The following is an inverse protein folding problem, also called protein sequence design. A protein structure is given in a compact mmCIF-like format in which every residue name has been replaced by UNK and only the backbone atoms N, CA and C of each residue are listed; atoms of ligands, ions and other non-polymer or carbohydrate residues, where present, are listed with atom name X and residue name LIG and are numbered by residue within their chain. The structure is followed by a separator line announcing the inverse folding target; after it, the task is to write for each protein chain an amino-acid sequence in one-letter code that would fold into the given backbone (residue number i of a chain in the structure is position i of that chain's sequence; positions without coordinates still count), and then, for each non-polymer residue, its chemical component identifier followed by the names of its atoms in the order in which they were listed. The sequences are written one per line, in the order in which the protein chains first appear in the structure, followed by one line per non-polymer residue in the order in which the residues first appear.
data_IF_829720019386
#
_entry.id   IF_829720019386
#
_cell.length_a   1.000
_cell.length_b   1.000
_cell.length_c   1.000
_cell.angle_alpha   90.00
_cell.angle_beta   90.00
_cell.angle_gamma   90.00
#
_symmetry.space_group_name_H-M   'P 1'
#
loop_
_entity.id
_entity.type
_entity.pdbx_description
1 polymer ?
#
# COMPACT_ATOMS: atom_id res chain seq x y z
N UNK A 1 7.06 2.86 -79.33
CA UNK A 1 7.80 3.86 -78.66
C UNK A 1 8.72 2.94 -77.76
N UNK A 2 9.86 3.04 -77.55
CA UNK A 2 10.66 2.48 -76.55
C UNK A 2 9.86 1.94 -75.15
N UNK A 3 10.56 1.19 -74.18
CA UNK A 3 10.31 1.43 -72.55
C UNK A 3 10.92 2.35 -71.82
N UNK A 4 10.10 2.95 -70.91
CA UNK A 4 10.59 4.18 -70.14
C UNK A 4 12.48 3.72 -68.99
N UNK A 5 13.19 4.21 -68.83
CA UNK A 5 14.17 4.69 -68.25
C UNK A 5 13.44 4.86 -66.52
N UNK A 6 13.78 4.22 -66.09
CA UNK A 6 13.72 4.22 -64.33
C UNK A 6 14.84 4.63 -63.40
N UNK A 7 14.77 6.02 -63.59
CA UNK A 7 15.48 7.25 -62.59
C UNK A 7 14.91 8.76 -62.26
N UNK A 8 15.11 8.54 -61.03
CA UNK A 8 14.86 10.13 -60.75
C UNK A 8 13.68 10.56 -60.59
N UNK A 9 12.83 9.93 -59.48
CA UNK A 9 11.92 10.73 -58.36
C UNK A 9 11.59 10.61 -57.32
N UNK A 10 12.60 9.36 -56.56
CA UNK A 10 12.65 9.19 -54.90
C UNK A 10 12.96 10.41 -54.43
N UNK A 11 11.63 11.35 -53.78
CA UNK A 11 11.71 12.23 -53.26
C UNK A 11 12.29 11.99 -51.77
N UNK A 12 13.45 11.78 -51.53
CA UNK A 12 14.50 11.66 -49.99
C UNK A 12 13.04 13.22 -48.96
N UNK A 13 12.15 12.32 -48.44
CA UNK A 13 11.07 13.53 -47.92
C UNK A 13 12.20 14.03 -46.51
N UNK A 14 13.04 14.96 -46.46
CA UNK A 14 13.20 15.78 -45.85
C UNK A 14 12.52 15.73 -44.55
N UNK A 15 13.61 14.82 -43.06
CA UNK A 15 12.36 15.11 -41.74
C UNK A 15 12.12 16.30 -41.73
N UNK A 16 10.61 16.28 -41.56
CA UNK A 16 10.29 17.21 -41.04
C UNK A 16 10.52 17.57 -39.53
N UNK A 17 10.96 18.72 -39.62
CA UNK A 17 11.89 19.10 -37.63
C UNK A 17 10.55 19.85 -36.57
N UNK A 18 9.68 18.61 -36.94
CA UNK A 18 8.60 17.89 -35.92
C UNK A 18 8.68 17.95 -34.54
N UNK A 19 8.51 19.16 -34.11
CA UNK A 19 7.66 18.64 -32.55
C UNK A 19 6.97 18.31 -32.42
N UNK A 20 7.04 17.11 -31.36
CA UNK A 20 6.36 15.96 -30.94
C UNK A 20 5.63 15.62 -29.65
N UNK A 21 4.74 15.80 -29.40
CA UNK A 21 4.33 15.14 -27.52
C UNK A 21 4.00 13.98 -27.58
N UNK A 22 4.14 13.24 -26.56
CA UNK A 22 3.40 12.23 -25.99
C UNK A 22 3.61 11.82 -24.62
N UNK A 23 2.51 11.80 -24.28
CA UNK A 23 1.59 11.58 -24.44
C UNK A 23 0.75 13.01 -24.29
N UNK A 24 -0.39 12.98 -25.54
CA UNK A 24 -0.87 14.08 -26.07
C UNK A 24 -2.52 14.43 -24.97
N UNK A 25 -2.54 13.55 -24.31
CA UNK A 25 -4.21 13.23 -24.02
C UNK A 25 -3.48 12.43 -22.59
N UNK A 26 -2.91 12.60 -21.59
CA UNK A 26 -2.32 11.75 -20.71
C UNK A 26 -3.58 11.85 -19.19
N UNK A 27 -4.09 10.62 -18.75
CA UNK A 27 -5.21 10.55 -17.91
C UNK A 27 -4.29 10.28 -16.87
N UNK A 28 -4.29 10.55 -15.54
CA UNK A 28 -3.34 10.45 -14.72
C UNK A 28 -4.69 10.47 -13.16
N UNK A 29 -4.10 9.34 -12.20
CA UNK A 29 -4.77 9.20 -10.91
C UNK A 29 -4.31 10.28 -10.03
N UNK A 30 -5.58 11.46 -9.36
CA UNK A 30 -5.17 11.81 -7.82
C UNK A 30 -4.75 11.32 -7.04
N UNK A 31 -2.99 12.62 -6.52
CA UNK A 31 -1.76 11.96 -5.96
C UNK A 31 -1.10 11.14 -7.16
N UNK A 32 -1.31 11.11 -7.94
CA UNK A 32 -0.26 10.23 -8.78
C UNK A 32 0.83 10.80 -9.30
N UNK A 33 1.82 10.20 -10.45
CA UNK A 33 2.38 10.29 -11.14
C UNK A 33 2.35 10.20 -12.83
N UNK A 34 2.96 10.99 -13.48
CA UNK A 34 2.82 10.82 -15.14
C UNK A 34 4.08 11.51 -16.14
N UNK A 35 4.49 11.30 -16.64
CA UNK A 35 5.76 12.14 -17.46
C UNK A 35 5.47 12.60 -18.63
N UNK A 36 5.63 13.67 -19.09
CA UNK A 36 4.91 14.35 -20.80
C UNK A 36 6.53 14.25 -21.61
N UNK A 37 6.93 13.78 -22.20
CA UNK A 37 8.13 14.06 -23.37
C UNK A 37 7.66 14.77 -24.56
N UNK A 38 8.38 15.62 -24.74
CA UNK A 38 8.30 16.88 -25.79
C UNK A 38 9.39 16.59 -26.69
N UNK A 39 9.96 15.97 -28.24
CA UNK A 39 10.72 16.28 -28.48
C UNK A 39 10.65 16.89 -30.32
N UNK A 40 12.05 17.20 -30.49
CA UNK A 40 12.08 18.10 -32.06
C UNK A 40 13.16 17.19 -33.13
N UNK A 41 12.99 16.50 -33.86
CA UNK A 41 13.75 15.86 -35.09
C UNK A 41 14.91 16.63 -35.24
N UNK A 42 15.66 17.81 -34.89
CA UNK A 42 16.22 18.93 -35.20
C UNK A 42 17.91 18.71 -34.61
N UNK A 43 19.25 18.68 -35.49
CA UNK A 43 20.59 18.51 -34.86
C UNK A 43 20.25 20.47 -34.34
N UNK A 44 21.04 20.88 -33.39
CA UNK A 44 21.24 22.28 -32.88
C UNK A 44 19.80 22.56 -32.08
N UNK A 45 18.71 22.29 -32.37
CA UNK A 45 17.22 22.59 -32.10
C UNK A 45 17.10 22.74 -30.19
N UNK A 46 16.16 23.52 -30.22
CA UNK A 46 15.77 23.44 -28.53
C UNK A 46 14.48 23.10 -28.38
N UNK A 47 14.15 22.67 -27.23
CA UNK A 47 12.69 22.45 -27.23
C UNK A 47 12.54 22.26 -25.16
N UNK A 48 11.71 23.53 -25.42
CA UNK A 48 10.79 23.94 -23.21
C UNK A 48 10.03 23.66 -23.58
N UNK A 49 9.34 23.40 -22.59
CA UNK A 49 7.87 23.30 -21.67
C UNK A 49 7.70 25.08 -21.38
N UNK A 50 6.51 25.33 -21.73
CA UNK A 50 5.74 26.72 -21.20
C UNK A 50 4.64 26.75 -20.32
N UNK A 51 3.81 27.92 -19.91
CA UNK A 51 2.57 28.02 -19.13
C UNK A 51 2.65 26.93 -18.24
N UNK A 52 3.63 26.95 -17.31
CA UNK A 52 3.09 26.09 -16.38
C UNK A 52 3.28 27.04 -14.89
N UNK A 53 2.54 26.93 -13.79
CA UNK A 53 2.58 27.69 -12.89
C UNK A 53 3.72 26.66 -12.03
N UNK A 54 4.88 27.31 -11.40
CA UNK A 54 6.03 26.95 -11.16
C UNK A 54 5.72 25.96 -10.27
N UNK A 55 4.32 25.29 -9.22
CA UNK A 55 3.80 24.48 -8.51
C UNK A 55 3.86 22.99 -9.28
N UNK A 56 3.52 23.06 -10.69
CA UNK A 56 3.21 21.72 -11.03
C UNK A 56 3.79 20.66 -11.63
N UNK A 57 4.75 20.87 -11.71
CA UNK A 57 6.48 19.54 -12.06
C UNK A 57 7.49 20.16 -12.31
N UNK A 58 8.28 18.99 -12.15
CA UNK A 58 9.80 19.32 -12.71
C UNK A 58 10.28 19.41 -13.99
N UNK A 59 11.16 20.05 -14.71
CA UNK A 59 11.42 19.83 -16.30
C UNK A 59 13.36 19.26 -16.02
N UNK A 60 13.24 18.42 -17.12
CA UNK A 60 14.34 17.57 -17.92
C UNK A 60 15.08 17.79 -19.24
N UNK A 61 15.36 18.89 -19.62
CA UNK A 61 15.47 19.54 -20.37
C UNK A 61 16.89 18.91 -21.19
N UNK A 62 16.81 18.82 -22.28
CA UNK A 62 17.83 18.08 -23.28
C UNK A 62 18.50 18.46 -24.99
N UNK A 63 19.07 18.34 -25.57
CA UNK A 63 19.48 19.01 -26.91
C UNK A 63 17.99 18.48 -28.04
N UNK A 64 17.65 17.51 -27.73
CA UNK A 64 16.73 17.62 -28.56
C UNK A 64 14.51 17.41 -28.56
N UNK A 65 15.05 17.35 -26.95
CA UNK A 65 13.90 16.85 -25.84
C UNK A 65 14.08 17.46 -24.76
N UNK A 66 12.73 17.73 -23.99
CA UNK A 66 12.35 18.06 -23.04
C UNK A 66 11.17 17.24 -22.33
N UNK A 67 11.53 16.55 -21.05
CA UNK A 67 10.60 15.95 -20.17
C UNK A 67 10.07 16.60 -19.15
N UNK A 68 8.39 17.19 -19.24
CA UNK A 68 8.03 17.90 -17.92
C UNK A 68 7.84 16.24 -16.75
N UNK A 69 8.05 16.15 -15.96
CA UNK A 69 7.54 14.84 -14.97
C UNK A 69 6.65 15.87 -13.85
N UNK A 70 5.59 15.19 -13.74
CA UNK A 70 4.30 15.56 -12.91
C UNK A 70 4.12 14.38 -11.78
N UNK A 71 4.26 14.71 -10.07
CA UNK A 71 4.12 14.18 -9.34
C UNK A 71 3.63 14.35 -8.14
N UNK A 72 2.62 13.56 -7.77
CA UNK A 72 1.46 14.05 -6.64
C UNK A 72 -0.08 14.78 -7.40
N UNK A 73 0.15 14.51 -8.49
CA UNK A 73 -0.95 15.26 -9.50
C UNK A 73 -2.95 15.57 -8.40
N UNK A 74 -2.82 16.84 -8.46
CA UNK A 74 -4.32 17.28 -7.78
C UNK A 74 -5.14 17.98 -9.16
N UNK A 75 -6.36 18.45 -8.58
CA UNK A 75 -7.40 19.31 -9.44
C UNK A 75 -6.64 20.11 -9.90
N UNK A 76 -6.05 21.16 -9.60
CA UNK A 76 -5.35 22.09 -10.22
C UNK A 76 -3.91 21.81 -10.95
N UNK A 77 -3.53 20.72 -10.71
CA UNK A 77 -2.58 20.27 -12.14
C UNK A 77 -3.10 19.59 -13.43
N UNK A 78 -4.54 19.65 -13.49
CA UNK A 78 -5.05 19.65 -14.98
C UNK A 78 -4.89 20.41 -15.94
N UNK A 79 -5.29 20.28 -17.44
CA UNK A 79 -5.19 21.04 -17.89
C UNK A 79 -4.22 21.26 -19.13
N UNK A 80 -3.97 22.21 -20.06
CA UNK A 80 -2.98 22.56 -21.07
C UNK A 80 -1.70 22.78 -20.82
N UNK A 81 -0.53 21.73 -20.77
CA UNK A 81 0.47 21.74 -21.19
C UNK A 81 1.24 22.11 -22.74
N UNK A 82 2.13 23.44 -22.61
CA UNK A 82 2.63 23.50 -23.62
C UNK A 82 4.00 23.53 -23.69
N UNK A 83 4.30 22.63 -25.35
CA UNK A 83 5.83 22.59 -25.43
C UNK A 83 6.18 23.70 -26.69
N UNK A 84 7.20 24.08 -26.40
CA UNK A 84 7.64 25.01 -27.95
C UNK A 84 9.06 24.57 -27.97
N UNK A 85 9.16 24.47 -29.36
CA UNK A 85 10.77 24.14 -30.09
C UNK A 85 11.36 25.25 -30.87
N UNK A 86 12.43 25.06 -30.78
CA UNK A 86 13.21 25.92 -32.33
C UNK A 86 13.88 25.13 -33.07
N UNK A 87 13.80 25.39 -34.54
CA UNK A 87 15.20 24.73 -35.04
C UNK A 87 15.76 25.83 -36.39
N UNK A 88 17.28 26.16 -36.78
CA UNK A 88 17.31 26.67 -37.95
C UNK A 88 16.52 28.32 -38.21
N UNK A 89 15.69 28.41 -37.08
CA UNK A 89 15.14 30.06 -37.26
C UNK A 89 13.51 30.02 -37.08
N UNK A 90 13.46 28.86 -37.38
CA UNK A 90 11.78 27.90 -37.51
C UNK A 90 11.15 28.30 -35.59
N UNK A 91 10.37 28.26 -35.45
CA UNK A 91 9.22 27.80 -34.17
C UNK A 91 8.34 27.34 -34.18
N UNK A 92 8.37 26.13 -33.43
CA UNK A 92 7.24 25.20 -33.30
C UNK A 92 6.13 25.11 -32.19
N UNK A 93 4.79 24.94 -32.31
CA UNK A 93 4.37 24.74 -31.13
C UNK A 93 3.25 23.52 -30.81
N UNK A 94 3.14 22.91 -29.55
CA UNK A 94 2.36 21.24 -29.44
C UNK A 94 2.29 21.55 -28.14
N UNK A 95 0.78 20.87 -27.86
CA UNK A 95 0.49 20.90 -26.37
C UNK A 95 -0.21 19.59 -26.36
N UNK A 96 -0.25 19.46 -24.78
CA UNK A 96 -1.07 18.11 -24.45
C UNK A 96 -2.14 18.65 -23.40
N UNK A 97 -3.15 18.09 -23.09
CA UNK A 97 -3.85 18.03 -22.14
C UNK A 97 -4.26 17.31 -20.97
N UNK A 98 -3.46 17.66 -20.41
CA UNK A 98 -3.47 16.39 -18.96
C UNK A 98 -5.39 16.92 -18.28
N UNK A 99 -5.40 14.97 -18.05
CA UNK A 99 -7.00 15.13 -17.86
C UNK A 99 -6.58 14.31 -15.71
N UNK A 100 -6.77 15.04 -14.79
CA UNK A 100 -6.75 14.07 -13.52
C UNK A 100 -8.15 13.19 -13.28
N UNK A 101 -8.03 12.40 -12.35
CA UNK A 101 -9.17 11.63 -11.79
C UNK A 101 -8.87 10.95 -10.62
N UNK A 102 -10.15 10.83 -9.81
CA UNK A 102 -10.36 10.33 -9.01
C UNK A 102 -11.59 8.98 -8.81
N UNK A 103 -11.49 8.19 -8.39
CA UNK A 103 -12.14 7.17 -7.74
C UNK A 103 -11.70 6.24 -6.71
N UNK A 104 -12.57 5.92 -5.98
CA UNK A 104 -12.06 5.02 -4.44
C UNK A 104 -11.95 3.48 -5.32
N UNK A 105 -11.38 2.54 -4.49
CA UNK A 105 -11.17 1.33 -5.03
C UNK A 105 -12.25 1.05 -4.75
N UNK A 106 -12.71 1.05 -3.83
CA UNK A 106 -14.31 0.40 -3.38
C UNK A 106 -15.64 1.30 -3.27
N UNK A 107 -16.66 0.87 -3.61
CA UNK A 107 -18.11 1.94 -3.06
C UNK A 107 -18.33 1.20 -1.30
N UNK A 108 -18.75 2.22 -0.73
CA UNK A 108 -19.70 1.76 0.27
C UNK A 108 -20.79 1.99 0.18
N UNK A 109 -21.24 0.26 0.20
CA UNK A 109 -22.80 -0.16 0.06
C UNK A 109 -23.68 -0.29 1.37
N UNK A 110 -24.39 0.14 2.09
CA UNK A 110 -25.72 0.02 3.53
C UNK A 110 -26.24 -0.56 3.31
N UNK A 111 -27.00 -1.75 4.26
CA UNK A 111 -28.20 -1.75 3.90
C UNK A 111 -29.18 -1.53 5.40
N UNK A 112 -30.24 -1.09 5.29
CA UNK A 112 -31.09 -0.78 6.91
C UNK A 112 -32.21 -1.41 6.38
N UNK A 113 -32.47 -2.36 7.66
CA UNK A 113 -32.03 -3.84 8.10
C UNK A 113 -30.48 -3.47 7.35
N UNK A 114 -29.20 -4.11 8.13
CA UNK A 114 -28.09 -4.37 7.70
C UNK A 114 -28.15 -6.04 6.68
N UNK A 115 -29.54 -7.09 7.08
CA UNK A 115 -29.75 -7.79 6.48
C UNK A 115 -31.02 -7.80 5.71
N UNK A 116 -30.53 -8.10 4.04
CA UNK A 116 -31.81 -8.08 3.52
C UNK A 116 -32.59 -9.40 3.90
N UNK A 117 -33.61 -8.57 4.23
CA UNK A 117 -34.95 -10.18 4.40
C UNK A 117 -35.91 -10.44 3.42
N UNK A 118 -35.98 -11.33 2.98
CA UNK A 118 -37.32 -11.57 2.07
C UNK A 118 -38.67 -11.18 2.54
N UNK A 119 -39.66 -10.15 1.65
CA UNK A 119 -40.64 -10.07 2.17
C UNK A 119 -40.73 -9.05 3.15
N UNK A 120 -39.68 -8.07 3.25
CA UNK A 120 -39.49 -6.95 4.37
C UNK A 120 -38.53 -5.19 3.75
N UNK A 121 -39.21 -4.55 3.46
CA UNK A 121 -38.74 -3.56 2.83
C UNK A 121 -37.17 -2.68 3.71
N UNK A 122 -36.36 -2.41 2.88
CA UNK A 122 -35.33 -1.82 3.44
C UNK A 122 -34.76 -0.54 2.59
N UNK A 123 -33.54 0.28 3.08
CA UNK A 123 -33.02 1.43 2.65
C UNK A 123 -31.65 0.64 2.47
N UNK A 124 -31.39 0.87 1.28
CA UNK A 124 -29.86 0.75 0.90
C UNK A 124 -29.59 2.32 0.70
N UNK A 125 -27.88 2.29 0.61
CA UNK A 125 -27.21 3.46 0.83
C UNK A 125 -25.96 3.27 -0.27
N UNK A 126 -25.51 3.47 -1.11
CA UNK A 126 -24.46 3.66 -2.01
C UNK A 126 -23.67 4.71 -1.96
N UNK A 127 -22.40 5.01 -1.23
CA UNK A 127 -21.29 6.16 -1.14
C UNK A 127 -20.68 5.89 -1.16
N UNK A 128 -19.77 7.12 -2.17
CA UNK A 128 -18.43 6.77 -2.49
C UNK A 128 -17.67 8.62 -2.23
N UNK A 129 -15.99 8.51 -1.89
CA UNK A 129 -15.66 9.83 -1.45
C UNK A 129 -14.13 9.40 -2.54
N UNK A 130 -13.99 11.06 -2.53
CA UNK A 130 -12.63 11.21 -3.52
C UNK A 130 -13.23 11.03 -4.69
N UNK A 131 -13.86 11.36 -5.28
CA UNK A 131 -14.28 11.34 -7.13
C UNK A 131 -14.17 13.07 -7.42
N UNK A 132 -13.02 12.52 -8.86
CA UNK A 132 -13.15 13.78 -9.85
C UNK A 132 -12.86 13.15 -11.39
N UNK A 133 -12.80 13.90 -12.39
CA UNK A 133 -14.15 14.90 -12.32
C UNK A 133 -15.49 15.00 -12.18
N UNK A 134 -16.74 15.29 -11.80
CA UNK A 134 -18.01 14.88 -11.39
C UNK A 134 -18.79 14.95 -12.53
N UNK A 135 -18.76 15.66 -13.73
CA UNK A 135 -19.18 15.67 -14.90
C UNK A 135 -19.15 14.32 -15.49
N UNK A 136 -17.98 13.76 -15.12
CA UNK A 136 -17.26 11.84 -15.75
C UNK A 136 -18.81 11.19 -14.95
N UNK A 137 -18.92 11.47 -14.22
CA UNK A 137 -19.34 10.24 -12.48
C UNK A 137 -21.18 10.37 -13.19
N UNK A 138 -21.22 8.57 -13.02
CA UNK A 138 -22.85 8.16 -13.52
C UNK A 138 -22.67 6.97 -12.68
N UNK A 139 -23.87 7.09 -11.97
CA UNK A 139 -23.96 6.31 -11.02
C UNK A 139 -25.95 5.64 -11.53
N UNK A 140 -25.81 4.40 -11.19
CA UNK A 140 -26.50 3.17 -11.31
C UNK A 140 -27.00 2.07 -10.60
N UNK A 141 -28.63 1.72 -9.88
CA UNK A 141 -28.88 1.10 -9.32
C UNK A 141 -29.13 0.23 -9.87
N UNK A 142 -28.86 -1.44 -9.66
CA UNK A 142 -29.65 -2.61 -10.84
C UNK A 142 -30.24 -3.48 -9.50
N UNK A 143 -31.73 -3.83 -9.86
CA UNK A 143 -32.45 -5.28 -9.30
C UNK A 143 -32.07 -6.19 -10.14
N UNK A 144 -30.49 -7.40 -9.46
CA UNK A 144 -30.23 -8.02 -10.69
C UNK A 144 -30.16 -7.30 -12.04
N UNK A 145 -30.99 -7.87 -13.41
CA UNK A 145 -30.78 -6.85 -14.69
C UNK A 145 -31.35 -5.51 -14.79
N UNK A 146 -32.77 -5.32 -13.92
CA UNK A 146 -33.30 -4.23 -14.23
C UNK A 146 -32.86 -2.95 -13.67
N UNK A 147 -32.48 -1.93 -14.04
CA UNK A 147 -32.15 -0.03 -13.92
C UNK A 147 -33.51 0.01 -12.84
N UNK A 148 -33.34 0.50 -11.89
CA UNK A 148 -33.85 0.88 -10.62
C UNK A 148 -34.38 2.67 -10.47
N UNK A 149 -32.79 2.88 -10.54
CA UNK A 149 -32.20 4.40 -10.46
C UNK A 149 -31.11 4.92 -10.84
N UNK A 150 -31.18 6.02 -10.94
CA UNK A 150 -29.50 6.86 -11.56
C UNK A 150 -29.13 7.88 -10.93
N UNK A 151 -30.03 8.51 -9.88
CA UNK A 151 -30.05 9.59 -9.41
C UNK A 151 -28.96 9.49 -8.09
N UNK A 152 -27.96 10.40 -7.83
CA UNK A 152 -27.06 10.70 -6.43
C UNK A 152 -27.14 12.20 -6.32
N UNK A 153 -27.07 12.59 -5.30
CA UNK A 153 -26.63 13.67 -4.62
C UNK A 153 -24.98 13.98 -4.44
N UNK A 154 -24.34 14.81 -4.44
CA UNK A 154 -22.95 15.05 -4.90
C UNK A 154 -22.72 16.49 -3.97
N UNK A 155 -21.69 16.19 -2.70
CA UNK A 155 -20.66 17.71 -2.31
C UNK A 155 -19.34 17.58 -2.68
N UNK A 156 -18.85 18.67 -2.86
CA UNK A 156 -17.42 18.52 -2.68
C UNK A 156 -16.84 19.33 -1.31
N UNK A 157 -15.40 18.78 -1.40
CA UNK A 157 -14.65 19.19 -0.47
C UNK A 157 -13.88 20.23 -0.83
N UNK A 158 -12.68 21.44 0.24
CA UNK A 158 -11.78 21.63 0.09
C UNK A 158 -10.31 21.42 -1.13
N UNK A 159 -10.29 20.53 -1.37
CA UNK A 159 -9.57 20.07 -3.04
C UNK A 159 -9.86 19.84 -4.39
N UNK A 160 -11.60 20.29 -4.12
CA UNK A 160 -12.24 20.05 -5.58
C UNK A 160 -12.71 18.80 -5.81
N UNK A 161 -12.67 17.57 -4.10
CA UNK A 161 -13.01 15.80 -4.60
C UNK A 161 -14.66 15.76 -4.18
N UNK A 162 -15.19 15.05 -4.96
CA UNK A 162 -16.14 14.79 -4.67
C UNK A 162 -16.76 13.84 -3.85
N UNK A 163 -17.85 14.13 -3.09
CA UNK A 163 -18.75 12.74 -2.10
C UNK A 163 -20.07 12.81 -2.98
N UNK A 164 -20.38 11.48 -3.38
CA UNK A 164 -21.78 10.85 -3.63
C UNK A 164 -22.26 9.98 -2.77
N UNK A 165 -23.64 10.14 -2.51
CA UNK A 165 -24.56 9.42 -2.03
C UNK A 165 -25.95 9.39 -2.98
N UNK A 166 -26.49 7.84 -2.92
CA UNK A 166 -27.44 7.50 -3.30
C UNK A 166 -28.46 6.61 -2.64
N UNK A 167 -29.34 7.55 -2.45
CA UNK A 167 -30.22 6.24 -0.78
C UNK A 167 -31.59 5.77 -2.25
N UNK A 168 -31.78 4.47 -2.17
CA UNK A 168 -32.03 3.50 -2.49
C UNK A 168 -33.55 2.76 -1.53
N UNK A 169 -34.67 3.49 -1.72
CA UNK A 169 -35.98 2.86 -0.45
C UNK A 169 -36.29 1.63 -1.80
N UNK A 170 -36.73 0.37 -0.93
CA UNK A 170 -37.04 -0.73 -1.44
C UNK A 170 -38.12 -1.11 -1.02
N UNK A 171 -39.41 -1.60 -1.75
CA UNK A 171 -40.55 -2.30 -1.04
C UNK A 171 -40.02 -3.69 -0.70
N UNK A 172 -41.08 -3.73 0.68
CA UNK A 172 -40.88 -5.48 1.26
C UNK A 172 -41.10 -6.82 -0.24
N UNK A 173 -42.33 -6.46 -0.82
CA UNK A 173 -42.43 -7.40 -1.94
C UNK A 173 -41.62 -6.94 -2.98
N UNK A 174 -40.05 -6.30 -3.20
CA UNK A 174 -39.21 -6.51 -4.24
C UNK A 174 -38.22 -7.07 -4.07
N UNK A 175 -38.03 -7.80 -2.44
CA UNK A 175 -37.11 -8.09 -2.07
C UNK A 175 -37.32 -9.50 -1.64
N UNK A 176 -36.87 -10.37 -2.89
CA UNK A 176 -37.08 -12.01 -2.99
C UNK A 176 -35.71 -12.75 -2.67
N UNK A 177 -35.69 -14.13 -1.93
CA UNK A 177 -34.75 -14.72 -1.95
C UNK A 177 -33.26 -14.78 -3.20
N UNK A 178 -32.36 -14.97 -2.94
CA UNK A 178 -31.23 -14.74 -4.08
C UNK A 178 -31.22 -13.37 -4.95
N UNK A 179 -32.10 -12.73 -4.48
CA UNK A 179 -32.25 -11.14 -5.44
C UNK A 179 -30.83 -10.09 -5.43
N UNK A 180 -30.41 -9.96 -6.02
CA UNK A 180 -29.40 -9.11 -6.21
C UNK A 180 -29.40 -7.61 -6.24
N UNK A 181 -29.37 -6.56 -5.35
CA UNK A 181 -29.61 -5.09 -5.42
C UNK A 181 -27.42 -4.56 -5.45
N UNK A 182 -27.63 -4.16 -6.91
CA UNK A 182 -25.97 -4.12 -6.92
C UNK A 182 -25.72 -1.86 -7.20
N UNK A 183 -25.34 -1.51 -6.87
CA UNK A 183 -24.82 -0.24 -7.06
C UNK A 183 -23.34 -0.22 -7.98
N UNK A 184 -23.93 -0.10 -8.98
CA UNK A 184 -22.85 0.58 -9.95
C UNK A 184 -22.35 2.11 -10.39
N UNK A 185 -21.12 2.11 -9.62
CA UNK A 185 -20.96 3.95 -10.18
C UNK A 185 -19.21 3.88 -11.49
N UNK A 186 -19.55 4.28 -12.61
CA UNK A 186 -18.93 4.62 -13.50
C UNK A 186 -18.25 6.14 -13.45
N UNK A 187 -17.12 5.98 -13.99
CA UNK A 187 -16.75 7.16 -14.46
C UNK A 187 -15.92 7.83 -15.65
N UNK A 188 -16.36 8.62 -16.22
CA UNK A 188 -15.59 8.69 -17.46
C UNK A 188 -14.63 10.02 -18.12
N UNK A 189 -13.53 9.80 -18.27
CA UNK A 189 -12.29 10.83 -18.24
C UNK A 189 -11.56 10.46 -19.92
N UNK A 190 -11.77 11.46 -20.48
CA UNK A 190 -11.32 11.24 -22.09
C UNK A 190 -11.63 10.43 -22.58
N UNK A 191 -10.94 8.99 -22.99
CA UNK A 191 -11.25 8.31 -23.63
C UNK A 191 -11.02 6.75 -22.64
N UNK A 192 -10.89 7.14 -21.49
CA UNK A 192 -10.82 5.88 -20.15
C UNK A 192 -12.21 6.17 -19.65
N UNK A 193 -13.00 4.66 -19.29
CA UNK A 193 -14.10 4.77 -18.32
C UNK A 193 -13.60 3.57 -17.32
N UNK A 194 -13.87 3.72 -15.96
CA UNK A 194 -13.45 3.08 -15.15
C UNK A 194 -14.88 2.90 -14.49
N UNK A 195 -15.29 1.74 -13.89
CA UNK A 195 -16.10 1.15 -13.66
C UNK A 195 -16.05 0.48 -11.62
N UNK A 196 -16.25 0.84 -11.20
CA UNK A 196 -16.65 0.31 -9.52
C UNK A 196 -18.03 -0.15 -9.14
N UNK A 197 -18.25 -1.32 -8.37
CA UNK A 197 -19.25 -2.18 -8.21
C UNK A 197 -19.08 -2.39 -6.73
N UNK A 198 -20.66 -2.59 -6.37
CA UNK A 198 -20.68 -3.08 -4.97
C UNK A 198 -22.28 -3.44 -4.67
N UNK A 199 -22.29 -5.14 -4.44
CA UNK A 199 -23.99 -5.84 -4.32
C UNK A 199 -24.04 -6.11 -3.09
N UNK A 200 -25.37 -6.34 -2.58
CA UNK A 200 -26.03 -7.12 -1.00
C UNK A 200 -26.90 -7.94 -2.08
N UNK A 201 -26.94 -9.35 -1.50
CA UNK A 201 -27.83 -10.61 -2.14
C UNK A 201 -28.84 -10.29 -0.89
N UNK A 202 -30.25 -10.53 -1.10
CA UNK A 202 -31.34 -10.85 -0.16
C UNK A 202 -31.28 -12.23 0.45
N UNK A 203 -31.45 -12.39 1.35
CA UNK A 203 -31.24 -13.96 2.13
C UNK A 203 -32.20 -13.68 3.19
N UNK A 204 -32.93 -15.39 3.53
CA UNK A 204 -33.51 -15.74 4.52
C UNK A 204 -32.56 -16.09 6.05
N UNK A 205 -31.31 -15.94 5.50
CA UNK A 205 -30.70 -16.82 7.28
C UNK A 205 -30.50 -15.74 7.99
N UNK A 206 -31.05 -15.78 8.65
CA UNK A 206 -30.55 -15.29 10.12
C UNK A 206 -29.32 -15.83 10.98
N UNK A 207 -28.13 -14.64 10.64
CA UNK A 207 -26.86 -15.38 11.16
C UNK A 207 -27.09 -15.93 12.81
N UNK A 208 -26.89 -17.37 12.60
CA UNK A 208 -27.07 -17.41 13.83
C UNK A 208 -26.21 -17.92 14.82
N UNK A 209 -25.85 -16.66 15.76
CA UNK A 209 -25.30 -16.74 16.61
C UNK A 209 -25.22 -18.33 17.62
N UNK A 210 -24.06 -18.85 18.14
CA UNK A 210 -23.64 -20.03 18.16
C UNK A 210 -24.77 -20.51 19.24
N UNK A 211 -25.10 -21.98 19.28
CA UNK A 211 -26.15 -21.76 20.48
C UNK A 211 -25.28 -22.25 21.70
N UNK A 212 -25.16 -22.00 23.05
CA UNK A 212 -24.75 -21.63 23.82
C UNK A 212 -24.74 -23.76 24.36
N UNK A 213 -23.58 -24.05 24.73
CA UNK A 213 -23.57 -25.44 24.91
C UNK A 213 -24.33 -25.48 26.31
N UNK A 214 -25.34 -26.42 26.96
CA UNK A 214 -25.91 -26.99 27.64
C UNK A 214 -24.92 -27.90 29.12
N UNK A 215 -24.54 -27.04 30.08
CA UNK A 215 -24.08 -27.93 30.91
C UNK A 215 -24.53 -28.70 32.15
N UNK A 216 -24.71 -29.97 32.12
CA UNK A 216 -25.97 -30.72 32.94
C UNK A 216 -25.79 -32.22 32.88
N UNK A 217 -24.92 -33.16 33.75
CA UNK A 217 -24.98 -33.25 35.08
C UNK A 217 -24.03 -34.22 35.08
N UNK A 218 -23.47 -34.46 36.26
CA UNK A 218 -23.27 -33.86 37.55
C UNK A 218 -23.20 -35.19 38.77
N UNK A 219 -22.85 -34.74 39.86
CA UNK A 219 -23.17 -35.50 41.23
C UNK A 219 -21.86 -36.86 41.56
N UNK A 220 -21.72 -36.92 42.71
CA UNK A 220 -22.72 -37.03 43.73
C UNK A 220 -21.88 -36.93 45.71
N UNK A 221 -22.27 -36.21 46.01
CA UNK A 221 -22.83 -36.23 47.20
C UNK A 221 -21.83 -36.56 48.69
N UNK A 222 -21.64 -35.81 49.81
CA UNK A 222 -21.53 -35.87 50.89
C UNK A 222 -22.13 -35.17 52.33
N UNK A 223 -23.28 -35.26 52.75
CA UNK A 223 -24.09 -34.51 54.35
C UNK A 223 -23.14 -33.28 54.23
N UNK A 224 -24.29 -32.19 54.61
CA UNK A 224 -25.29 -31.58 55.96
C UNK A 224 -24.55 -30.42 57.01
N UNK A 225 -25.28 -29.95 57.23
CA UNK A 225 -24.92 -28.29 57.40
C UNK A 225 -25.29 -27.78 58.71
N UNK A 226 -24.88 -26.25 58.80
CA UNK A 226 -25.35 -25.33 59.94
C UNK A 226 -26.24 -24.47 59.29
N UNK A 227 -27.32 -23.61 60.44
CA UNK A 227 -28.55 -23.28 59.81
C UNK A 227 -27.84 -21.16 59.77
N UNK A 228 -28.88 -20.63 58.95
CA UNK A 228 -30.29 -19.58 59.14
C UNK A 228 -29.60 -18.70 59.72
N UNK A 229 -30.96 -17.63 58.99
CA UNK A 229 -31.26 -16.48 59.64
C UNK A 229 -30.19 -15.24 59.32
N UNK A 230 -31.24 -14.70 58.55
CA UNK A 230 -32.49 -13.98 57.94
C UNK A 230 -32.92 -12.87 57.02
N UNK A 231 -33.85 -12.60 56.57
CA UNK A 231 -34.17 -11.16 55.52
C UNK A 231 -34.56 -10.60 56.25
N UNK A 232 -34.35 -9.06 55.23
CA UNK A 232 -35.10 -7.92 55.83
C UNK A 232 -36.29 -7.33 55.25
N UNK A 233 -37.15 -6.07 55.80
CA UNK A 233 -36.64 -5.29 54.99
C UNK A 233 -36.41 -3.70 56.04
N UNK A 234 -36.67 -2.52 55.67
CA UNK A 234 -36.99 -1.64 54.42
C UNK A 234 -36.73 0.02 54.66
N UNK A 235 -36.93 0.82 53.59
CA UNK A 235 -36.44 1.92 53.46
C UNK A 235 -37.11 3.42 53.88
N UNK A 236 -36.61 4.28 53.88
CA UNK A 236 -36.88 5.68 53.92
C UNK A 236 -35.78 7.14 53.57
N UNK A 237 -36.00 8.09 53.73
CA UNK A 237 -35.38 9.19 52.72
C UNK A 237 -36.13 10.40 52.91
N UNK A 238 -35.07 11.63 53.47
CA UNK A 238 -34.30 12.50 52.32
C UNK A 238 -33.32 13.69 52.79
N UNK A 239 -32.23 13.89 51.93
CA UNK A 239 -31.82 14.95 51.38
C UNK A 239 -31.63 16.01 52.53
N UNK A 240 -29.87 16.47 52.61
CA UNK A 240 -29.57 18.22 53.05
C UNK A 240 -29.00 18.80 52.12
N UNK A 241 -28.45 19.43 52.31
CA UNK A 241 -28.67 20.66 50.98
C UNK A 241 -27.35 21.13 50.82
N UNK A 242 -27.02 21.73 49.42
CA UNK A 242 -25.93 22.86 48.99
C UNK A 242 -24.83 23.62 49.52
N UNK A 243 -23.77 23.79 49.23
CA UNK A 243 -22.74 25.33 49.13
C UNK A 243 -22.30 25.13 50.47
N UNK A 244 -20.75 25.83 50.24
CA UNK A 244 -20.20 26.46 49.64
C UNK A 244 -18.30 26.24 49.32
N UNK A 245 -17.97 26.94 48.42
CA UNK A 245 -16.56 27.00 47.77
C UNK A 245 -15.74 27.50 48.41
N UNK A 246 -13.97 27.54 48.42
CA UNK A 246 -13.37 28.19 47.86
C UNK A 246 -11.65 27.56 48.08
N UNK A 247 -10.91 28.02 46.58
CA UNK A 247 -9.76 28.36 46.51
C UNK A 247 -9.66 29.85 46.78
N UNK A 248 -8.60 30.45 46.97
CA UNK A 248 -7.43 29.95 45.95
C UNK A 248 -6.12 30.15 46.67
N UNK A 249 -4.86 29.89 46.00
CA UNK A 249 -3.11 30.27 45.66
C UNK A 249 -2.70 31.15 46.76
N UNK A 250 -1.80 30.35 47.01
CA UNK A 250 -0.22 31.26 47.20
C UNK A 250 0.85 30.01 47.47
N UNK A 251 2.08 30.33 46.88
CA UNK A 251 3.61 30.90 46.17
C UNK A 251 4.70 30.69 46.51
N UNK A 252 5.85 31.25 45.14
CA UNK A 252 6.84 31.06 45.50
C UNK A 252 8.14 29.86 46.10
N UNK A 253 8.99 29.57 45.78
CA UNK A 253 9.75 30.19 44.14
C UNK A 253 10.91 28.98 44.52
N UNK A 254 11.82 29.35 43.31
CA UNK A 254 13.32 28.88 42.93
C UNK A 254 13.70 27.53 42.12
N UNK A 255 14.72 27.57 41.79
CA UNK A 255 14.99 26.33 41.27
C UNK A 255 16.88 25.55 41.89
N UNK A 256 17.34 24.44 42.07
CA UNK A 256 18.80 24.08 41.32
C UNK A 256 18.58 22.84 40.38
N UNK A 257 19.81 22.59 40.19
CA UNK A 257 19.76 21.44 38.86
C UNK A 257 21.37 20.30 39.46
N UNK A 258 20.90 19.28 39.27
CA UNK A 258 21.86 18.34 38.46
C UNK A 258 22.83 17.45 39.93
N UNK A 259 22.79 16.35 39.60
CA UNK A 259 24.44 15.56 40.06
C UNK A 259 24.47 13.94 39.36
N UNK A 260 25.41 13.92 38.76
CA UNK A 260 25.99 12.65 38.61
C UNK A 260 25.79 11.21 38.04
N UNK A 261 26.43 10.30 37.43
CA UNK A 261 26.38 9.12 37.08
C UNK A 261 27.32 8.13 38.40
N UNK A 262 27.95 6.96 38.18
CA UNK A 262 27.97 5.87 37.27
C UNK A 262 27.19 4.26 38.36
N UNK A 263 28.27 3.28 37.96
CA UNK A 263 28.40 2.47 36.94
C UNK A 263 27.80 1.00 36.95
N UNK A 264 28.69 0.12 35.91
CA UNK A 264 28.71 -1.16 35.48
C UNK A 264 29.35 -1.99 36.40
N UNK A 265 29.31 -3.43 36.37
CA UNK A 265 30.17 -4.72 36.68
C UNK A 265 29.76 -6.10 36.07
N UNK A 266 30.68 -6.46 35.67
CA UNK A 266 30.22 -8.02 35.27
C UNK A 266 30.48 -9.47 36.39
N UNK A 267 29.98 -10.34 35.62
CA UNK A 267 31.13 -11.78 35.89
C UNK A 267 31.56 -12.55 34.65
N UNK A 268 32.84 -13.10 34.50
CA UNK A 268 33.47 -13.88 33.21
C UNK A 268 33.72 -14.96 33.58
N UNK A 269 33.68 -16.04 32.51
CA UNK A 269 34.25 -17.54 31.85
C UNK A 269 35.02 -18.03 32.91
N UNK A 270 35.08 -19.35 32.21
CA UNK A 270 35.93 -20.29 32.28
C UNK A 270 36.31 -21.19 31.08
N UNK A 271 37.01 -22.08 30.26
CA UNK A 271 36.88 -22.79 29.60
C UNK A 271 37.80 -24.13 29.41
N UNK A 272 37.77 -24.88 28.51
CA UNK A 272 38.44 -25.46 26.93
C UNK A 272 37.87 -26.74 26.34
N UNK A 273 38.01 -27.51 25.46
CA UNK A 273 38.95 -27.08 24.54
C UNK A 273 38.79 -28.72 23.59
N UNK A 274 39.00 -28.17 21.82
CA UNK A 274 39.37 -29.51 21.05
C UNK A 274 38.11 -30.39 20.29
N UNK A 275 38.16 -30.28 19.04
CA UNK A 275 37.90 -30.62 17.64
C UNK A 275 37.23 -32.11 17.73
N UNK A 276 36.74 -32.64 16.77
CA UNK A 276 35.46 -33.57 16.31
C UNK A 276 35.28 -33.49 14.81
N UNK A 277 35.61 -34.17 13.79
CA UNK A 277 34.28 -34.68 12.44
C UNK A 277 35.12 -35.39 11.93
N UNK A 278 34.00 -36.37 11.72
CA UNK A 278 33.69 -36.85 10.04
C UNK A 278 32.60 -37.06 10.27
N UNK A 279 31.74 -36.98 8.75
CA UNK A 279 30.96 -37.73 7.33
C UNK A 279 30.41 -38.62 7.69
N UNK A 280 29.17 -38.36 7.15
CA UNK A 280 28.27 -39.99 6.28
C UNK A 280 28.22 -41.37 6.65
N UNK A 281 26.82 -42.03 6.16
CA UNK A 281 26.11 -43.04 6.02
C UNK A 281 27.22 -44.35 5.65
N UNK A 282 26.17 -45.08 5.92
CA UNK A 282 25.36 -46.35 5.13
C UNK A 282 24.53 -47.44 6.40
N UNK A 283 23.64 -47.81 5.65
CA UNK A 283 23.05 -48.49 6.07
C UNK A 283 23.15 -50.20 7.04
N UNK A 284 22.66 -51.36 7.34
CA UNK A 284 22.82 -52.77 7.72
C UNK A 284 20.92 -53.43 7.55
N UNK A 285 21.06 -54.57 7.18
CA UNK A 285 19.57 -54.74 7.25
C UNK A 285 19.91 -56.02 8.11
N UNK A 286 18.97 -56.78 8.76
CA UNK A 286 18.56 -57.71 9.45
C UNK A 286 17.36 -58.01 9.95
N UNK A 287 16.82 -59.40 9.81
CA UNK A 287 15.10 -60.31 9.99
C UNK A 287 15.14 -61.12 10.26
N UNK A 288 14.22 -61.89 10.80
CA UNK A 288 12.85 -61.83 11.39
C UNK A 288 12.33 -62.02 12.54
N UNK A 289 11.50 -61.74 13.19
CA UNK A 289 10.89 -62.43 14.21
C UNK A 289 9.36 -61.72 14.83
N UNK A 290 8.85 -62.63 14.90
CA UNK A 290 7.11 -62.96 15.36
C UNK A 290 6.94 -62.15 17.08
N UNK A 291 5.99 -61.55 17.12
CA UNK A 291 4.57 -60.93 16.42
C UNK A 291 3.05 -61.83 17.24
N UNK A 292 3.16 -60.47 17.71
CA UNK A 292 1.44 -60.71 18.46
C UNK A 292 0.41 -58.96 18.29
N UNK A 293 -0.76 -59.47 18.16
CA UNK A 293 -1.86 -58.30 18.37
C UNK A 293 -1.60 -57.12 18.85
N UNK A 294 -1.43 -55.75 17.46
CA UNK A 294 -1.26 -54.77 18.01
C UNK A 294 -2.67 -53.90 17.86
N UNK A 295 -3.58 -53.23 19.15
CA UNK A 295 -4.17 -52.46 19.14
C UNK A 295 -4.83 -51.62 17.89
N UNK A 296 -6.23 -51.78 17.13
CA UNK A 296 -6.71 -50.40 16.52
C UNK A 296 -7.05 -49.48 17.60
N UNK A 297 -7.13 -48.01 17.26
CA UNK A 297 -7.44 -46.82 17.52
C UNK A 297 -8.12 -46.46 16.09
N UNK A 298 -9.83 -46.29 15.88
CA UNK A 298 -10.11 -44.96 14.85
C UNK A 298 -9.41 -44.07 13.78
N UNK A 299 -9.62 -44.38 12.70
CA UNK A 299 -9.70 -42.97 11.53
C UNK A 299 -8.95 -42.30 11.45
N UNK A 300 -8.07 -42.53 10.67
CA UNK A 300 -6.30 -41.67 10.22
C UNK A 300 -6.85 -40.10 10.47
N UNK A 301 -7.01 -39.11 10.87
CA UNK A 301 -6.63 -37.83 10.64
C UNK A 301 -5.21 -37.73 9.60
N UNK A 302 -6.43 -37.18 8.31
CA UNK A 302 -5.99 -36.41 7.31
C UNK A 302 -4.40 -35.64 7.32
N UNK A 303 -3.55 -35.41 7.12
CA UNK A 303 -2.69 -34.60 7.48
C UNK A 303 -3.37 -33.28 6.63
N UNK A 304 -3.44 -32.60 7.44
CA UNK A 304 -3.96 -30.86 6.64
C UNK A 304 -2.79 -30.15 5.98
N UNK A 305 -2.96 -30.02 4.85
CA UNK A 305 -1.65 -29.39 3.82
C UNK A 305 -1.83 -28.27 4.35
N UNK A 306 -0.57 -27.53 4.55
CA UNK A 306 -0.28 -26.15 5.47
C UNK A 306 0.73 -25.46 4.25
N UNK A 307 -0.27 -24.48 4.06
CA UNK A 307 0.60 -23.41 3.40
C UNK A 307 1.30 -22.44 4.22
N UNK A 308 2.17 -21.99 3.79
CA UNK A 308 3.17 -20.57 4.40
C UNK A 308 3.36 -19.67 3.46
N UNK A 309 4.10 -18.78 3.51
CA UNK A 309 4.64 -17.52 2.93
C UNK A 309 5.62 -16.91 3.85
N UNK A 310 6.51 -16.42 3.30
CA UNK A 310 7.84 -15.20 4.04
C UNK A 310 8.15 -14.76 2.68
N UNK A 311 9.15 -13.73 3.44
CA UNK A 311 9.90 -12.86 2.56
C UNK A 311 11.72 -12.87 2.92
N UNK A 312 12.21 -12.58 1.96
CA UNK A 312 13.83 -12.85 2.01
C UNK A 312 14.80 -11.75 1.14
N UNK A 313 14.67 -10.69 1.85
CA UNK A 313 15.14 -10.57 3.52
C UNK A 313 13.44 -10.03 3.51
N UNK A 314 13.07 -10.31 4.86
CA UNK A 314 12.06 -9.62 5.45
C UNK A 314 11.72 -8.23 5.46
N UNK A 315 12.20 -7.57 5.36
CA UNK A 315 11.66 -6.53 5.20
C UNK A 315 12.57 -5.81 3.85
N UNK A 316 11.88 -5.29 2.81
CA UNK A 316 12.63 -4.86 1.87
C UNK A 316 13.26 -3.53 2.09
N UNK A 317 14.05 -3.35 0.83
CA UNK A 317 14.79 -2.28 1.22
C UNK A 317 14.99 -1.48 -0.30
N UNK A 318 14.93 -0.14 -0.27
CA UNK A 318 14.35 -0.06 -1.80
C UNK A 318 15.80 0.43 -2.72
N UNK A 319 16.21 -0.50 -3.32
CA UNK A 319 17.29 -0.24 -4.82
C UNK A 319 17.67 -1.84 -4.58
N UNK A 320 16.97 -2.85 -3.44
CA UNK A 320 17.81 -3.96 -3.18
C UNK A 320 17.28 -5.25 -3.81
N UNK A 321 17.51 -6.11 -3.94
CA UNK A 321 16.59 -7.64 -4.26
C UNK A 321 15.76 -7.91 -3.37
N UNK A 322 14.54 -8.55 -3.35
CA UNK A 322 13.32 -9.12 -2.65
C UNK A 322 13.15 -9.89 -3.31
N UNK A 323 12.58 -11.55 -2.34
CA UNK A 323 12.33 -12.50 -3.01
C UNK A 323 11.28 -12.52 -1.95
N UNK A 324 9.76 -13.15 -2.45
CA UNK A 324 8.78 -13.49 -1.14
C UNK A 324 8.57 -14.58 -1.91
N UNK A 325 8.40 -16.19 -0.90
CA UNK A 325 8.35 -17.17 -1.40
C UNK A 325 6.71 -17.79 -0.44
N UNK A 326 6.31 -18.12 -2.13
CA UNK A 326 5.09 -19.05 -0.83
C UNK A 326 5.28 -20.66 -1.20
N UNK A 327 4.97 -21.31 -0.11
CA UNK A 327 5.35 -23.26 0.00
C UNK A 327 4.19 -24.12 0.37
N UNK A 328 2.96 -24.69 -0.58
CA UNK A 328 2.25 -25.67 0.33
C UNK A 328 3.06 -27.30 0.70
N UNK A 329 3.39 -26.95 2.01
CA UNK A 329 3.61 -28.33 3.01
C UNK A 329 2.30 -29.45 2.78
N UNK A 330 2.33 -30.24 1.56
CA UNK A 330 1.27 -31.35 1.17
C UNK A 330 1.77 -32.72 1.24
N UNK A 331 0.69 -33.77 1.61
CA UNK A 331 1.93 -34.85 1.55
C UNK A 331 1.50 -35.79 -0.34
N UNK A 332 1.08 -35.31 -1.14
CA UNK A 332 0.91 -34.87 -2.27
C UNK A 332 1.51 -33.92 -3.00
N UNK A 333 1.25 -33.80 -4.67
CA UNK A 333 1.36 -33.16 -5.62
C UNK A 333 0.25 -31.58 -5.83
N UNK A 334 0.72 -30.24 -5.54
CA UNK A 334 0.07 -29.25 -4.78
C UNK A 334 0.43 -27.68 -6.13
N UNK A 335 -0.45 -27.45 -6.03
CA UNK A 335 -0.07 -25.99 -6.86
C UNK A 335 -0.03 -25.10 -5.97
N UNK A 336 0.52 -23.90 -5.72
CA UNK A 336 0.13 -22.47 -5.20
C UNK A 336 0.35 -21.65 -6.72
N UNK A 337 -0.39 -20.19 -5.91
CA UNK A 337 -0.92 -19.27 -6.91
C UNK A 337 -1.59 -18.25 -5.74
N UNK A 338 -0.41 -17.18 -6.46
CA UNK A 338 -0.69 -15.07 -6.17
C UNK A 338 -2.42 -15.19 -6.37
N UNK A 339 -2.98 -14.38 -5.11
CA UNK A 339 -4.36 -14.01 -5.33
C UNK A 339 -4.32 -12.49 -5.38
N UNK A 340 -3.33 -11.64 -4.39
CA UNK A 340 -2.99 -10.43 -4.30
C UNK A 340 -1.31 -10.17 -4.60
N UNK A 341 -1.01 -9.18 -4.89
CA UNK A 341 0.36 -8.70 -4.96
C UNK A 341 0.22 -7.16 -4.99
N UNK A 342 0.74 -6.26 -4.41
CA UNK A 342 0.93 -4.80 -4.29
C UNK A 342 0.83 -3.88 -5.60
N UNK A 343 1.60 -4.88 -6.34
CA UNK A 343 2.12 -4.39 -7.83
C UNK A 343 1.49 -5.55 -8.61
N UNK A 344 1.49 -5.25 -10.06
CA UNK A 344 0.40 -6.22 -11.09
C UNK A 344 1.99 -7.28 -10.92
N UNK A 345 1.22 -8.27 -11.62
CA UNK A 345 2.19 -9.57 -11.31
C UNK A 345 3.37 -9.93 -12.38
N UNK A 346 3.51 -9.15 -13.49
CA UNK A 346 4.02 -8.64 -14.69
C UNK A 346 5.39 -7.84 -14.23
N UNK A 347 5.67 -7.17 -12.74
CA UNK A 347 6.65 -6.75 -12.33
C UNK A 347 7.35 -7.31 -11.39
N UNK A 348 7.13 -8.72 -11.41
CA UNK A 348 7.96 -10.14 -10.61
C UNK A 348 8.10 -11.12 -11.75
N UNK A 349 9.22 -11.04 -11.55
CA UNK A 349 10.06 -12.55 -11.85
C UNK A 349 9.25 -13.64 -10.68
N UNK A 350 8.07 -14.42 -11.34
CA UNK A 350 7.62 -15.37 -11.09
C UNK A 350 8.66 -16.64 -11.21
N UNK A 351 9.06 -17.66 -10.01
CA UNK A 351 9.30 -19.03 -10.20
C UNK A 351 8.61 -20.14 -9.80
N UNK A 352 8.31 -21.12 -10.51
CA UNK A 352 7.54 -22.12 -9.73
C UNK A 352 7.94 -23.17 -9.63
N UNK A 353 7.87 -24.16 -8.47
CA UNK A 353 8.45 -25.38 -8.48
C UNK A 353 8.08 -26.29 -7.46
N UNK A 354 6.63 -26.66 -8.11
CA UNK A 354 5.66 -27.71 -7.90
C UNK A 354 5.03 -27.05 -7.01
N UNK A 355 5.08 -27.46 -5.53
CA UNK A 355 4.44 -27.01 -4.34
C UNK A 355 4.40 -25.62 -4.16
N UNK A 356 5.51 -24.77 -4.73
CA UNK A 356 6.33 -23.64 -4.33
C UNK A 356 5.84 -22.57 -5.53
N UNK A 357 5.98 -21.23 -5.31
CA UNK A 357 6.30 -20.34 -6.26
C UNK A 357 7.01 -19.20 -5.20
N UNK A 358 7.28 -18.38 -5.92
CA UNK A 358 8.39 -16.82 -5.67
C UNK A 358 8.24 -16.00 -6.42
N UNK A 359 8.37 -14.89 -6.27
CA UNK A 359 8.20 -13.58 -6.73
C UNK A 359 9.29 -13.13 -6.42
N UNK A 360 10.25 -13.18 -7.41
CA UNK A 360 11.44 -11.89 -7.35
C UNK A 360 11.54 -10.82 -7.88
N UNK A 361 11.81 -9.69 -6.87
CA UNK A 361 12.16 -8.42 -7.81
C UNK A 361 13.70 -8.25 -7.41
N UNK A 362 14.23 -7.92 -8.39
CA UNK A 362 16.15 -7.45 -8.74
C UNK A 362 16.03 -6.64 -7.77
N UNK A 363 15.23 -5.75 -8.21
CA UNK A 363 15.06 -3.99 -7.08
C UNK A 363 13.79 -3.85 -6.54
N UNK A 364 13.84 -3.60 -5.36
CA UNK A 364 12.51 -3.63 -4.52
C UNK A 364 12.49 -1.87 -4.93
N UNK A 365 11.11 -1.55 -4.68
CA UNK A 365 10.62 0.16 -4.59
C UNK A 365 9.48 0.28 -3.70
N UNK A 366 8.83 1.21 -3.43
CA UNK A 366 7.56 1.45 -2.68
C UNK A 366 6.53 1.11 -3.21
N UNK A 367 6.40 1.29 -3.97
CA UNK A 367 5.12 0.08 -4.70
C UNK A 367 4.99 -1.24 -4.69
N UNK A 368 6.16 -1.97 -4.37
CA UNK A 368 6.42 -3.31 -3.94
C UNK A 368 5.62 -3.46 -2.15
N UNK A 369 5.67 -2.70 -1.73
CA UNK A 369 5.13 -2.50 -0.10
C UNK A 369 3.62 -3.11 0.09
N UNK A 370 3.29 -3.85 1.10
CA UNK A 370 1.97 -4.28 1.82
C UNK A 370 1.74 -5.35 1.02
N UNK A 371 0.57 -6.01 1.03
CA UNK A 371 -0.54 -7.61 1.37
C UNK A 371 0.34 -7.84 -0.07
N UNK A 372 0.45 -9.15 0.56
CA UNK A 372 1.05 -10.39 -0.67
C UNK A 372 0.14 -11.72 0.04
N UNK A 373 -0.94 -11.92 -0.62
CA UNK A 373 -1.91 -13.43 -0.93
C UNK A 373 -1.42 -14.58 -1.58
N UNK A 374 -1.22 -15.71 -0.48
CA UNK A 374 -1.12 -16.60 -1.57
C UNK A 374 -1.78 -17.47 -1.28
N UNK A 375 -2.63 -18.65 -2.74
CA UNK A 375 -3.84 -19.39 -2.69
C UNK A 375 -3.30 -20.68 -2.73
N UNK A 376 -3.56 -22.13 -2.07
CA UNK A 376 -3.77 -23.23 -2.66
C UNK A 376 -4.33 -23.30 -3.42
N UNK A 377 -4.18 -24.10 -4.69
CA UNK A 377 -5.06 -24.17 -5.75
C UNK A 377 -5.59 -25.56 -5.78
N UNK A 378 -6.96 -26.13 -5.32
CA UNK A 378 -7.96 -27.23 -5.51
C UNK A 378 -8.73 -27.01 -4.80
N UNK A 379 -9.25 -28.56 -4.23
CA UNK A 379 -10.75 -28.81 -3.50
C UNK A 379 -10.39 -28.15 -1.91
N UNK A 380 -9.29 -27.56 -1.69
CA UNK A 380 -9.41 -27.01 -0.21
C UNK A 380 -8.53 -25.58 -0.10
N UNK A 381 -9.10 -24.36 -0.93
CA UNK A 381 -8.63 -23.16 -0.81
C UNK A 381 -8.51 -22.57 0.10
N UNK A 382 -7.10 -22.91 0.89
CA UNK A 382 -6.58 -22.37 1.51
C UNK A 382 -5.86 -20.93 1.27
N UNK A 383 -6.07 -19.55 1.96
CA UNK A 383 -4.81 -18.90 1.74
C UNK A 383 -4.19 -18.25 2.91
N UNK A 384 -3.00 -17.85 2.79
CA UNK A 384 -2.37 -17.13 3.79
C UNK A 384 -1.85 -15.48 3.76
N UNK A 385 -1.99 -14.32 4.18
CA UNK A 385 -1.36 -13.53 3.80
C UNK A 385 0.00 -12.99 4.46
N UNK A 386 0.68 -11.95 3.78
CA UNK A 386 2.14 -11.23 4.06
C UNK A 386 1.84 -10.08 3.90
N UNK A 387 2.38 -9.33 5.11
CA UNK A 387 2.47 -7.70 5.03
C UNK A 387 3.71 -7.57 4.72
N UNK A 388 4.30 -7.00 3.86
CA UNK A 388 5.52 -6.69 3.26
C UNK A 388 6.31 -4.86 3.53
N UNK A 389 7.18 -4.46 3.61
CA UNK A 389 7.23 -3.08 4.07
C UNK A 389 8.43 -3.13 3.37
N UNK A 390 8.70 -1.95 2.77
CA UNK A 390 9.98 -1.54 1.95
C UNK A 390 10.32 -0.10 1.95
N UNK A 391 11.37 -0.34 2.97
CA UNK A 391 11.98 1.09 3.47
C UNK A 391 12.87 1.57 2.42
N UNK A 392 13.60 2.99 2.91
CA UNK A 392 14.37 3.48 1.99
C UNK A 392 15.74 2.80 2.80
N UNK A 393 16.47 2.96 1.76
CA UNK A 393 17.91 2.36 1.93
C UNK A 393 18.67 3.63 2.69
N UNK A 394 18.71 3.28 4.40
CA UNK A 394 19.27 3.87 5.65
C UNK A 394 20.52 3.88 5.66
N UNK A 395 21.34 4.24 4.89
CA UNK A 395 22.61 4.28 4.52
C UNK A 395 22.96 5.02 5.99
N UNK A 396 23.65 4.19 7.00
CA UNK A 396 24.38 4.21 8.33
C UNK A 396 25.36 5.32 7.42
N UNK A 397 25.34 6.78 7.24
CA UNK A 397 26.07 7.86 7.36
C UNK A 397 26.94 7.94 8.66
N UNK A 398 27.28 7.33 9.72
CA UNK A 398 28.62 6.76 10.47
C UNK A 398 29.67 7.08 9.60
N UNK A 399 30.17 8.61 10.23
CA UNK A 399 31.48 9.77 9.16
C UNK A 399 32.05 8.44 9.11
N UNK A 400 32.60 8.17 7.82
CA UNK A 400 33.47 7.38 7.38
C UNK A 400 35.03 8.09 7.49
N UNK A 401 35.63 8.04 8.62
CA UNK A 401 36.80 8.59 9.01
C UNK A 401 37.70 8.45 7.86
N UNK A 402 37.76 9.19 6.62
CA UNK A 402 38.80 9.41 5.82
C UNK A 402 40.40 10.11 6.86
N UNK A 403 40.76 9.45 6.76
CA UNK A 403 42.73 10.24 7.58
C UNK A 403 42.83 10.90 6.34
N UNK A 404 42.48 11.86 5.55
CA UNK A 404 42.81 12.94 4.69
C UNK A 404 43.83 13.89 5.64
N UNK A 405 45.55 13.93 5.42
CA UNK A 405 46.13 14.72 6.21
C UNK A 405 45.92 16.39 5.81
N UNK A 406 45.20 16.41 6.37
CA UNK A 406 45.37 18.31 6.81
C UNK A 406 46.08 18.69 7.48
N UNK A 407 47.14 19.31 6.47
CA UNK A 407 48.22 19.31 6.99
C UNK A 407 48.06 21.28 7.35
N UNK A 408 48.23 21.61 8.46
CA UNK A 408 48.43 22.72 9.39
C UNK A 408 48.64 23.91 8.77
N UNK A 409 47.57 25.00 8.10
CA UNK A 409 47.85 25.79 7.51
C UNK A 409 47.27 27.13 8.88
N UNK A 410 47.39 26.41 10.07
CA UNK A 410 47.35 28.17 10.81
C UNK A 410 48.55 28.21 11.33
N UNK A 411 49.67 27.83 10.41
CA UNK A 411 51.43 28.24 11.22
C UNK A 411 51.70 29.65 10.87
N UNK A 412 50.84 30.01 9.66
CA UNK A 412 51.69 30.93 8.97
C UNK A 412 51.17 32.73 8.92
N UNK A 413 49.86 32.25 9.95
CA UNK A 413 49.87 33.84 10.78
C UNK A 413 50.37 34.38 11.72
N UNK A 414 51.08 33.88 12.46
CA UNK A 414 52.11 34.38 13.61
C UNK A 414 53.68 34.92 13.14
N UNK A 415 53.98 34.92 12.18
CA UNK A 415 55.39 35.03 12.02
C UNK A 415 55.74 35.80 11.19
N UNK A 416 54.43 36.84 10.65
CA UNK A 416 54.46 38.01 10.08
C UNK A 416 54.25 38.93 11.02
N UNK A 417 53.49 38.32 12.16
CA UNK A 417 53.34 39.74 13.11
C UNK A 417 54.62 39.87 13.84
N UNK A 418 55.20 38.98 14.36
CA UNK A 418 56.71 39.25 14.96
C UNK A 418 57.98 39.62 14.33
N UNK A 419 57.86 39.69 13.29
CA UNK A 419 58.58 40.60 12.24
C UNK A 419 59.02 41.97 12.08
N UNK A 420 57.33 42.25 11.75
CA UNK A 420 56.93 43.87 11.72
C UNK A 420 56.74 44.47 13.10
N UNK A 421 57.19 43.48 14.36
CA UNK A 421 57.17 44.26 15.44
C UNK A 421 58.93 44.70 15.87
N UNK A 422 59.99 43.60 15.55
CA UNK A 422 61.09 43.55 15.19
C UNK A 422 61.89 44.90 14.76
N UNK A 423 61.27 44.62 13.45
CA UNK A 423 61.87 45.91 12.92
C UNK A 423 61.35 47.54 13.03
N UNK A 424 60.59 47.76 14.10
CA UNK A 424 60.58 48.68 14.90
C UNK A 424 61.10 49.18 16.04
N UNK A 425 62.13 47.92 16.25
CA UNK A 425 62.90 48.51 17.61
C UNK A 425 64.78 48.45 17.13
N UNK A 426 64.75 48.60 15.79
CA UNK A 426 66.42 49.22 15.63
C UNK A 426 65.88 50.51 14.46
N UNK A 427 65.43 51.35 15.01
CA UNK A 427 65.02 52.61 14.19
C UNK A 427 64.81 53.56 15.38
N UNK A 428 65.62 53.76 16.43
CA UNK A 428 65.80 54.81 17.76
C UNK A 428 66.96 54.69 18.42
#
# INVERSE_FOLDING_TARGET
CPLPDPALSSCPGRPADRLVVTPREPVVPFGGSTELNCSLACAGGKVEWRGLDTALGTISSFSTHSILHIRHATVATEGMKICQGSCQGQHYQKTATLKVYALPDTLRLEAAPHILRPGYPARLNCSATHLYPIEGVALTWYRGHQVVKTDFDADDDEEELYKIVSILSVDGTEVEEGVEFRCEVTLHVGQKTFTKVASVVASAEAVTEQPAAEVTTGSPSTARPVATTTLPPGPSVPTGDLTTAREPNTGTTLDLAAVTKPPSTEPSVHQDLIAGSPTARVATSTVPGSGTVGTVPSAGTIPACSLQIWSLPPTGTRGRALRIECHARCTGNATVGWLRTPAALSQYREENAGSSSALRLDSAQPWHQGHYQCVLLGHRSQMVTLEVMVMDDSFSSGPAITMGTAGSLLGLIVTTAVSRRLWKRFRS
#
